data_IF_196330936466
#
_entry.id   IF_196330936466
#
_cell.length_a   1.000
_cell.length_b   1.000
_cell.length_c   1.000
_cell.angle_alpha   90.00
_cell.angle_beta   90.00
_cell.angle_gamma   90.00
#
_symmetry.space_group_name_H-M   'P 1'
#
loop_
_entity.id
_entity.type
_entity.pdbx_description
1 polymer ?
#
# COMPACT_ATOMS: atom_id res chain seq x y z
N UNK A 1 -28.94 27.36 9.84
CA UNK A 1 -27.80 27.12 10.51
C UNK A 1 -26.96 26.40 9.35
N UNK A 2 -25.80 26.72 9.37
CA UNK A 2 -25.70 25.53 7.54
C UNK A 2 -24.10 24.85 8.26
N UNK A 3 -24.26 23.51 8.56
CA UNK A 3 -23.48 22.78 8.88
C UNK A 3 -21.95 22.75 8.02
N UNK A 4 -21.51 23.09 8.02
CA UNK A 4 -19.56 22.98 7.85
C UNK A 4 -19.59 21.58 6.71
N UNK A 5 -19.53 21.67 6.10
CA UNK A 5 -19.03 20.36 4.92
C UNK A 5 -17.32 19.68 5.58
N UNK A 6 -17.69 18.60 6.00
CA UNK A 6 -16.34 17.95 6.36
C UNK A 6 -15.69 17.61 4.88
N UNK A 7 -14.47 18.35 4.96
CA UNK A 7 -13.83 18.05 3.80
C UNK A 7 -12.99 16.80 4.37
N UNK A 8 -14.04 15.22 4.42
CA UNK A 8 -13.12 14.04 4.58
C UNK A 8 -13.11 13.43 3.24
N UNK A 9 -11.87 13.15 3.04
CA UNK A 9 -11.05 12.01 2.10
C UNK A 9 -10.51 12.57 1.06
N UNK A 10 -9.42 13.29 1.32
CA UNK A 10 -8.27 13.61 0.35
C UNK A 10 -7.31 12.24 0.46
N UNK A 11 -7.94 11.04 -0.39
CA UNK A 11 -6.98 10.16 -0.75
C UNK A 11 -7.67 9.60 -2.52
N UNK A 12 -7.45 10.48 -3.40
CA UNK A 12 -8.30 10.25 -4.13
C UNK A 12 -7.05 10.81 -5.85
N UNK A 13 -6.00 10.45 -5.46
CA UNK A 13 -5.01 10.58 -6.40
C UNK A 13 -3.55 9.41 -5.85
N UNK A 14 -3.25 8.45 -6.57
CA UNK A 14 -3.02 8.18 -7.92
C UNK A 14 -4.14 6.98 -9.01
N UNK A 15 -5.06 7.72 -9.79
CA UNK A 15 -5.92 6.54 -10.75
C UNK A 15 -5.95 7.67 -11.55
N UNK A 16 -5.71 8.40 -12.44
CA UNK A 16 -6.11 9.06 -13.60
C UNK A 16 -6.30 8.45 -14.90
N UNK A 17 -6.73 7.07 -14.67
CA UNK A 17 -7.52 6.73 -16.32
C UNK A 17 -8.81 6.15 -15.43
N UNK A 18 -9.88 6.66 -16.02
CA UNK A 18 -11.12 6.26 -15.40
C UNK A 18 -11.72 5.14 -15.67
N UNK A 19 -10.92 3.71 -15.44
CA UNK A 19 -11.44 2.82 -15.87
C UNK A 19 -10.92 1.95 -14.12
N UNK A 20 -12.01 1.76 -13.69
CA UNK A 20 -12.25 0.99 -11.77
C UNK A 20 -11.45 -0.45 -12.41
N UNK A 21 -10.17 -0.70 -12.43
CA UNK A 21 -9.93 -2.26 -12.56
C UNK A 21 -10.26 -2.84 -11.38
N UNK A 22 -10.97 -3.60 -11.18
CA UNK A 22 -11.51 -4.61 -10.10
C UNK A 22 -9.99 -5.04 -9.41
N UNK A 23 -10.04 -4.67 -7.82
CA UNK A 23 -8.99 -5.06 -7.12
C UNK A 23 -9.04 -6.98 -7.44
N UNK A 24 -8.30 -7.41 -7.97
CA UNK A 24 -8.32 -8.95 -8.12
C UNK A 24 -7.76 -8.84 -6.23
N UNK A 25 -8.10 -9.75 -5.57
CA UNK A 25 -7.94 -10.30 -4.17
C UNK A 25 -7.23 -11.36 -4.77
N UNK A 26 -5.86 -11.66 -3.62
CA UNK A 26 -5.22 -12.74 -3.36
C UNK A 26 -6.13 -14.09 -2.78
N UNK A 27 -6.52 -13.33 -2.25
CA UNK A 27 -7.37 -13.79 -0.97
C UNK A 27 -8.19 -13.16 -0.37
N UNK A 28 -9.81 -13.84 -0.13
CA UNK A 28 -10.26 -12.88 0.53
C UNK A 28 -11.39 -13.82 1.52
N UNK A 29 -11.16 -13.83 2.96
CA UNK A 29 -12.03 -14.12 3.53
C UNK A 29 -12.96 -13.50 4.96
N UNK A 30 -13.60 -14.20 5.74
CA UNK A 30 -14.73 -13.74 6.44
C UNK A 30 -14.16 -13.85 8.01
N UNK A 31 -14.01 -13.03 9.08
CA UNK A 31 -13.62 -12.86 10.48
C UNK A 31 -14.50 -13.04 11.68
N UNK A 32 -14.75 -13.66 12.23
CA UNK A 32 -15.10 -13.01 13.89
C UNK A 32 -14.45 -12.44 14.70
N UNK A 33 -14.45 -10.86 14.89
CA UNK A 33 -13.83 -9.97 15.48
C UNK A 33 -14.62 -9.70 16.05
N UNK A 34 -14.88 -10.01 17.79
CA UNK A 34 -15.67 -9.00 18.44
C UNK A 34 -15.27 -8.08 19.30
N UNK A 35 -15.81 -7.24 19.15
CA UNK A 35 -14.71 -5.89 20.16
C UNK A 35 -13.83 -5.46 19.71
N UNK A 36 -13.50 -6.00 18.29
CA UNK A 36 -13.04 -4.74 17.20
C UNK A 36 -13.42 -3.24 17.17
N UNK A 37 -12.54 -2.35 16.94
CA UNK A 37 -13.19 -1.32 16.76
C UNK A 37 -13.51 -0.78 14.80
N UNK A 38 -14.88 0.16 14.84
CA UNK A 38 -14.66 0.47 13.51
C UNK A 38 -15.56 -0.14 12.74
N UNK A 39 -15.71 0.19 11.36
CA UNK A 39 -16.01 -0.44 9.98
C UNK A 39 -15.39 -0.36 8.74
N UNK A 40 -14.16 -0.40 8.86
CA UNK A 40 -12.86 -0.52 8.04
C UNK A 40 -11.74 -0.05 8.47
N UNK A 41 -10.60 -0.45 8.25
CA UNK A 41 -9.29 -0.71 8.42
C UNK A 41 -8.56 -1.01 7.08
N UNK A 42 -7.19 -0.48 7.12
CA UNK A 42 -6.22 -1.04 6.31
C UNK A 42 -4.97 -1.58 7.25
N UNK A 43 -4.61 -2.92 7.08
CA UNK A 43 -3.07 -3.19 7.69
C UNK A 43 -2.37 -3.72 6.77
N UNK A 44 -1.24 -3.88 7.05
CA UNK A 44 0.08 -4.70 6.37
C UNK A 44 0.81 -5.82 7.28
N UNK A 45 0.26 -7.03 6.58
CA UNK A 45 1.35 -8.10 7.62
C UNK A 45 2.56 -8.37 6.99
N UNK A 46 4.08 -8.00 7.95
CA UNK A 46 5.01 -8.33 7.58
C UNK A 46 5.61 -9.73 7.46
N UNK A 47 6.38 -10.09 6.69
CA UNK A 47 7.54 -11.66 6.47
C UNK A 47 8.19 -11.36 7.77
N UNK A 48 8.19 -10.74 8.83
CA UNK A 48 9.29 -10.83 9.98
C UNK A 48 7.84 -10.99 11.31
N UNK A 49 6.74 -11.28 10.86
CA UNK A 49 5.53 -11.51 11.71
C UNK A 49 4.55 -10.18 12.47
N UNK A 50 5.20 -9.19 11.77
CA UNK A 50 4.49 -7.65 12.63
C UNK A 50 3.42 -7.25 11.58
N UNK A 51 2.66 -6.92 12.09
CA UNK A 51 1.28 -6.35 11.62
C UNK A 51 1.35 -4.73 11.73
N UNK A 52 1.13 -4.10 10.42
CA UNK A 52 1.28 -2.24 10.76
C UNK A 52 -0.21 -1.60 10.45
N UNK A 53 -0.72 -1.31 10.88
CA UNK A 53 -2.35 -0.48 10.74
C UNK A 53 -1.70 0.27 9.88
N UNK A 54 -2.58 0.76 8.54
CA UNK A 54 -1.74 2.00 7.91
C UNK A 54 -3.20 3.15 7.89
N UNK A 55 -4.50 2.65 8.07
CA UNK A 55 -5.71 3.58 8.20
C UNK A 55 -6.98 2.31 9.28
N UNK A 56 -7.57 2.85 9.85
CA UNK A 56 -8.48 2.33 11.07
C UNK A 56 -8.64 3.43 12.08
N UNK A 57 -10.02 2.75 13.16
CA UNK A 57 -9.86 3.91 14.12
C UNK A 57 -9.25 3.45 15.35
N UNK A 58 -8.78 4.52 16.32
CA UNK A 58 -7.62 4.49 16.94
C UNK A 58 -7.66 3.24 18.04
N UNK A 59 -6.89 2.50 18.61
CA UNK A 59 -6.67 1.34 19.31
C UNK A 59 -7.41 -0.19 18.50
N UNK A 60 -7.21 0.20 16.57
CA UNK A 60 -7.86 -0.72 15.87
C UNK A 60 -6.44 -2.27 15.89
N UNK A 61 -7.14 -3.46 16.64
CA UNK A 61 -6.42 -4.67 17.00
C UNK A 61 -6.76 -5.84 15.36
N UNK A 62 -5.44 -5.37 14.92
CA UNK A 62 -5.39 -5.95 13.45
C UNK A 62 -5.15 -7.87 13.70
N UNK A 63 -5.21 -7.99 14.76
CA UNK A 63 -3.88 -9.49 15.06
C UNK A 63 -5.62 -10.46 14.47
N UNK A 64 -6.35 -10.37 14.31
CA UNK A 64 -7.94 -11.54 15.01
C UNK A 64 -8.09 -11.61 13.36
N UNK A 65 -7.91 -10.09 12.42
CA UNK A 65 -8.16 -10.55 11.05
C UNK A 65 -6.93 -10.91 10.50
N UNK A 66 -6.11 -10.76 10.85
CA UNK A 66 -4.36 -11.28 10.33
C UNK A 66 -4.23 -13.18 10.40
N UNK A 67 -4.84 -12.81 11.54
CA UNK A 67 -5.01 -14.45 11.74
C UNK A 67 -6.19 -15.61 11.09
N UNK A 68 -7.16 -15.07 10.53
CA UNK A 68 -8.05 -15.20 9.53
C UNK A 68 -7.37 -15.53 8.48
N UNK A 69 -5.90 -15.00 7.80
CA UNK A 69 -5.71 -14.39 6.70
C UNK A 69 -4.76 -16.16 6.30
N UNK A 70 -4.29 -16.74 7.94
CA UNK A 70 -3.23 -17.39 7.73
C UNK A 70 -3.58 -18.75 7.17
N UNK A 71 -2.64 -19.53 6.16
CA UNK A 71 -2.82 -20.58 5.07
C UNK A 71 -4.04 -20.09 3.85
N UNK A 72 -4.22 -18.56 4.06
CA UNK A 72 -5.00 -18.43 2.76
C UNK A 72 -4.21 -17.55 1.91
N UNK A 73 -3.00 -16.71 2.32
CA UNK A 73 -2.54 -15.90 1.66
C UNK A 73 -0.69 -16.35 2.59
N UNK A 74 0.37 -15.86 1.01
CA UNK A 74 1.68 -15.83 1.96
C UNK A 74 1.74 -14.12 2.76
N UNK A 75 2.51 -14.15 3.87
CA UNK A 75 3.26 -12.99 3.57
C UNK A 75 4.68 -12.43 2.88
N UNK A 76 4.78 -11.24 2.60
CA UNK A 76 3.87 -9.84 3.02
C UNK A 76 3.01 -9.21 1.87
N UNK A 77 1.85 -9.79 2.76
CA UNK A 77 0.25 -8.53 1.74
C UNK A 77 0.48 -7.37 2.70
N UNK A 78 -1.02 -6.86 1.65
CA UNK A 78 -2.22 -5.61 2.32
C UNK A 78 -3.45 -6.21 1.97
N UNK A 79 -4.15 -6.11 3.23
CA UNK A 79 -5.67 -6.07 3.27
C UNK A 79 -6.04 -4.69 3.77
N UNK A 80 -7.24 -5.34 3.36
CA UNK A 80 -8.41 -4.70 3.62
C UNK A 80 -9.78 -5.28 4.18
N UNK A 81 -10.07 -4.56 5.70
CA UNK A 81 -11.14 -4.56 5.98
C UNK A 81 -12.06 -4.27 5.43
N UNK A 82 -13.37 -4.59 5.80
CA UNK A 82 -14.78 -3.95 5.84
C UNK A 82 -15.97 -4.68 7.03
N UNK A 83 -15.95 -3.67 7.75
CA UNK A 83 -17.66 -4.52 8.83
C UNK A 83 -18.71 -5.18 7.87
N UNK A 84 -19.43 -6.04 8.35
CA UNK A 84 -20.53 -6.50 7.67
C UNK A 84 -21.18 -6.30 9.11
N UNK A 85 -22.54 -6.70 9.30
CA UNK A 85 -23.05 -6.43 10.55
C UNK A 85 -22.67 -7.19 11.38
N UNK A 86 -22.38 -8.67 11.06
CA UNK A 86 -21.94 -9.93 12.59
C UNK A 86 -20.36 -10.10 12.78
N UNK A 87 -19.57 -9.66 10.98
CA UNK A 87 -18.47 -10.53 10.77
C UNK A 87 -17.76 -9.65 9.80
N UNK A 88 -16.43 -9.33 9.93
CA UNK A 88 -15.39 -8.72 9.06
C UNK A 88 -15.08 -9.13 7.64
N UNK A 89 -15.14 -8.57 6.67
CA UNK A 89 -14.75 -9.06 4.90
C UNK A 89 -13.43 -8.54 5.17
N UNK A 90 -12.51 -9.00 4.87
CA UNK A 90 -11.01 -8.83 4.83
C UNK A 90 -10.45 -9.23 3.27
N UNK A 91 -10.26 -8.64 2.51
CA UNK A 91 -9.63 -8.96 1.12
C UNK A 91 -7.99 -8.52 1.26
N UNK A 92 -6.79 -9.02 1.19
CA UNK A 92 -5.93 -9.07 0.75
C UNK A 92 -5.35 -9.36 -0.60
N UNK A 93 -3.99 -8.85 -0.67
CA UNK A 93 -3.13 -8.73 -2.00
C UNK A 93 -1.87 -9.07 -1.15
N UNK A 94 -1.25 -9.74 -2.39
CA UNK A 94 0.25 -10.25 -2.24
C UNK A 94 1.26 -9.10 -2.08
N UNK A 95 2.20 -8.36 -1.53
CA UNK A 95 3.06 -7.45 -1.84
C UNK A 95 4.35 -8.30 -1.43
N UNK A 96 5.32 -6.93 -2.78
CA UNK A 96 6.54 -7.06 -2.35
C UNK A 96 6.91 -5.37 -1.16
N UNK A 97 7.82 -5.91 -0.53
CA UNK A 97 8.56 -4.89 0.48
C UNK A 97 10.36 -5.05 0.15
N UNK A 98 10.92 -3.70 0.12
CA UNK A 98 12.24 -3.61 0.36
C UNK A 98 12.48 -2.32 1.29
N UNK A 99 14.09 -2.44 1.88
CA UNK A 99 14.28 -1.57 2.29
C UNK A 99 15.08 -0.52 1.34
N UNK A 100 15.25 0.85 1.73
CA UNK A 100 15.89 1.79 0.92
C UNK A 100 16.62 2.37 1.43
N UNK A 101 18.04 1.91 1.07
CA UNK A 101 18.80 3.23 1.78
C UNK A 101 19.97 3.94 0.45
N UNK A 102 20.10 4.57 0.18
CA UNK A 102 19.29 6.17 1.16
C UNK A 102 17.95 6.23 1.62
N UNK A 103 17.29 6.34 2.45
CA UNK A 103 16.22 7.19 2.53
C UNK A 103 15.47 8.34 1.72
N UNK A 104 14.54 7.78 0.96
CA UNK A 104 14.38 9.11 -0.49
C UNK A 104 13.53 9.96 0.10
N UNK A 105 12.91 9.69 1.59
CA UNK A 105 11.98 10.54 2.31
C UNK A 105 10.58 10.54 1.37
N UNK A 106 9.61 11.42 2.18
CA UNK A 106 8.24 11.50 1.61
C UNK A 106 7.38 10.26 1.85
N UNK A 107 6.23 9.75 1.35
CA UNK A 107 5.66 8.16 1.82
C UNK A 107 5.19 8.11 0.57
N UNK A 108 5.17 8.34 -0.62
CA UNK A 108 4.46 8.02 -1.34
C UNK A 108 6.10 7.87 -2.32
N UNK A 109 6.21 7.24 -3.89
CA UNK A 109 7.20 7.76 -4.86
C UNK A 109 6.85 6.90 -5.87
N UNK A 110 6.27 7.64 -7.16
CA UNK A 110 6.63 7.15 -8.23
C UNK A 110 8.02 7.58 -9.17
N UNK A 111 8.54 6.35 -9.73
CA UNK A 111 9.81 6.37 -10.44
C UNK A 111 9.46 6.40 -12.13
N UNK A 112 9.44 6.97 -13.28
CA UNK A 112 9.56 6.54 -14.41
C UNK A 112 10.89 6.14 -15.20
N UNK A 113 11.28 5.41 -15.84
CA UNK A 113 11.80 5.39 -17.01
C UNK A 113 11.55 5.01 -17.93
N UNK A 114 11.70 6.05 -19.57
CA UNK A 114 11.06 5.72 -20.57
C UNK A 114 11.89 5.24 -21.72
N UNK A 115 13.20 4.53 -21.07
CA UNK A 115 14.33 4.34 -21.84
C UNK A 115 15.44 5.53 -22.44
N UNK A 116 14.74 6.66 -22.10
CA UNK A 116 15.90 8.29 -22.35
C UNK A 116 16.07 8.88 -21.12
N UNK A 117 14.74 9.37 -19.89
CA UNK A 117 14.82 10.18 -19.24
C UNK A 117 13.88 9.20 -17.72
N UNK A 118 14.60 9.81 -16.96
CA UNK A 118 14.22 9.01 -15.47
C UNK A 118 13.04 10.45 -14.55
N UNK A 119 12.16 10.28 -14.26
CA UNK A 119 10.92 10.75 -14.14
C UNK A 119 10.98 10.56 -12.69
N UNK A 120 10.99 11.67 -11.52
CA UNK A 120 10.61 11.14 -10.12
C UNK A 120 9.61 12.13 -9.59
N UNK A 121 8.09 11.41 -8.89
CA UNK A 121 7.38 11.96 -7.85
C UNK A 121 7.25 11.71 -6.60
N UNK A 122 7.42 12.74 -5.72
CA UNK A 122 7.22 12.19 -4.28
C UNK A 122 6.23 12.77 -3.74
N UNK A 123 5.28 12.21 -3.28
CA UNK A 123 4.08 12.44 -2.45
C UNK A 123 3.05 13.44 -3.73
N UNK A 124 3.21 12.66 -5.01
CA UNK A 124 2.53 13.62 -5.57
C UNK A 124 3.48 14.87 -6.39
N UNK A 125 4.09 15.11 -6.08
CA UNK A 125 5.41 16.40 -6.53
C UNK A 125 6.19 16.33 -7.53
N UNK A 126 6.28 16.77 -8.67
CA UNK A 126 7.63 16.12 -9.29
C UNK A 126 9.07 16.98 -8.10
N UNK A 127 10.34 16.31 -8.46
CA UNK A 127 11.20 15.65 -7.13
C UNK A 127 13.03 15.17 -8.29
N UNK A 128 14.08 15.33 -8.26
CA UNK A 128 15.37 14.71 -8.63
C UNK A 128 15.25 13.80 -8.35
N UNK A 129 15.53 12.90 -9.61
CA UNK A 129 15.56 11.45 -9.41
C UNK A 129 16.91 10.86 -8.32
N UNK A 130 17.65 11.60 -8.45
CA UNK A 130 18.59 11.10 -7.15
C UNK A 130 18.44 11.07 -5.90
N UNK A 131 17.11 11.67 -5.54
CA UNK A 131 16.61 11.66 -4.16
C UNK A 131 16.28 9.77 -4.05
N UNK A 132 15.99 9.28 -4.83
CA UNK A 132 14.99 7.79 -4.91
C UNK A 132 16.47 6.92 -5.14
N UNK A 133 17.58 7.13 -5.65
CA UNK A 133 18.21 5.93 -5.88
C UNK A 133 18.36 4.95 -5.86
N UNK A 134 17.83 4.34 -4.62
CA UNK A 134 17.98 3.29 -3.96
C UNK A 134 16.57 2.72 -4.84
N UNK A 135 15.77 2.98 -5.05
CA UNK A 135 14.35 2.68 -6.01
C UNK A 135 14.76 2.48 -7.20
N UNK A 136 15.03 3.21 -7.57
CA UNK A 136 16.07 3.59 -9.19
C UNK A 136 16.74 2.42 -9.56
N UNK A 137 17.56 1.45 -8.50
CA UNK A 137 18.66 0.61 -8.43
C UNK A 137 18.34 -0.83 -8.72
N UNK A 138 16.45 -0.69 -7.62
CA UNK A 138 16.44 -1.93 -7.32
C UNK A 138 15.22 -2.40 -8.84
N UNK A 139 14.53 -1.05 -9.50
CA UNK A 139 13.80 -1.46 -10.55
C UNK A 139 14.94 -1.91 -11.85
N UNK A 140 15.71 -0.82 -11.91
CA UNK A 140 16.77 -1.61 -12.79
C UNK A 140 17.26 -2.90 -13.31
N UNK A 141 17.31 -3.03 -11.74
CA UNK A 141 17.50 -4.44 -12.04
C UNK A 141 16.64 -5.46 -11.66
N UNK A 142 15.84 -5.75 -12.33
CA UNK A 142 14.39 -6.20 -12.52
C UNK A 142 13.75 -5.69 -14.29
N UNK A 143 14.13 -4.59 -14.28
CA UNK A 143 13.27 -4.57 -15.95
C UNK A 143 14.30 -4.03 -16.41
N UNK A 144 14.73 -4.40 -17.66
CA UNK A 144 15.89 -3.97 -18.18
C UNK A 144 15.45 -2.69 -19.69
N UNK A 145 13.89 -2.92 -19.75
CA UNK A 145 13.13 -2.00 -20.38
C UNK A 145 12.73 -0.52 -20.31
N UNK A 146 11.71 0.43 -20.46
CA UNK A 146 10.84 0.99 -20.17
C UNK A 146 10.15 0.86 -18.78
N UNK A 147 10.19 1.08 -17.32
CA UNK A 147 9.53 1.19 -16.39
C UNK A 147 9.26 1.98 -15.71
N UNK A 148 8.29 1.64 -15.01
CA UNK A 148 7.71 2.25 -13.80
C UNK A 148 7.53 1.63 -12.67
N UNK A 149 7.91 2.13 -11.52
CA UNK A 149 8.53 1.99 -10.32
C UNK A 149 7.70 2.40 -9.40
N UNK A 150 6.81 2.43 -8.16
CA UNK A 150 6.12 2.99 -6.92
C UNK A 150 6.65 2.06 -5.74
N UNK A 151 6.48 3.42 -4.83
CA UNK A 151 7.02 3.03 -3.82
C UNK A 151 6.09 3.78 -2.26
N UNK A 152 5.54 2.92 -1.85
CA UNK A 152 4.71 3.45 -0.29
C UNK A 152 5.47 3.16 0.48
N UNK A 153 5.95 4.30 1.38
CA UNK A 153 6.00 3.42 2.95
C UNK A 153 5.62 3.13 3.81
N UNK A 154 6.01 2.00 4.54
CA UNK A 154 5.43 1.19 5.56
C UNK A 154 5.75 1.66 6.99
N UNK A 155 7.10 1.74 6.79
CA UNK A 155 7.61 1.62 8.96
C UNK A 155 9.31 1.98 8.30
N UNK A 156 9.45 3.07 8.69
CA UNK A 156 10.45 3.58 8.54
C UNK A 156 11.50 3.75 7.14
N UNK A 157 12.49 2.50 7.35
CA UNK A 157 13.03 2.77 5.84
C UNK A 157 12.80 1.41 5.19
N UNK A 158 11.31 0.99 5.41
CA UNK A 158 10.51 -0.55 4.66
C UNK A 158 9.74 0.50 3.86
N UNK A 159 9.48 0.06 2.79
CA UNK A 159 8.40 -0.03 1.99
C UNK A 159 7.83 -0.67 1.14
N UNK A 160 6.94 -0.63 0.45
CA UNK A 160 5.94 -1.74 -0.69
C UNK A 160 6.67 -1.18 -2.08
N UNK A 161 6.87 -1.57 -2.50
CA UNK A 161 7.24 -1.71 -3.90
C UNK A 161 6.08 -2.59 -4.92
N UNK A 162 6.16 -1.64 -6.33
CA UNK A 162 5.61 -2.46 -7.18
C UNK A 162 6.48 -1.95 -8.55
N UNK A 163 7.14 -2.80 -9.48
CA UNK A 163 8.04 -2.63 -10.99
C UNK A 163 7.12 -3.09 -11.74
N UNK A 164 6.56 -2.14 -12.39
CA UNK A 164 6.15 -2.60 -13.71
C UNK A 164 6.80 -2.56 -15.09
N UNK A 165 6.77 -3.45 -16.23
CA UNK A 165 7.03 -2.56 -17.70
C UNK A 165 6.06 -1.79 -18.15
N UNK A 166 6.79 -0.42 -18.86
CA UNK A 166 6.13 0.40 -20.06
C UNK A 166 5.67 -0.37 -21.63
#
# INVERSE_FOLDING_TARGET
MVHPVDPGSHWLAAGITGIPRQKEWDAVVTADAPGTAGDEAEFVALSDGRVLVGAGPDGFDPEPLAAALEGAIERPYRALAMRRPELWSVGASAIETARLDPDPRGDDLELTWDGSTLALSVDGMPAEPSGASALERLAASRESGAYAAHAGRLDGDLWEILVLPL
#
